data_IF_453715347845
#
_entry.id   IF_453715347845
#
_cell.length_a   1.000
_cell.length_b   1.000
_cell.length_c   1.000
_cell.angle_alpha   90.00
_cell.angle_beta   90.00
_cell.angle_gamma   90.00
#
_symmetry.space_group_name_H-M   'P 1'
#
loop_
_entity.id
_entity.type
_entity.pdbx_description
1 polymer ?
#
# COMPACT_ATOMS: atom_id res chain seq x y z
N UNK A 1 1.22 9.83 -3.86
CA UNK A 1 0.21 10.20 -3.70
C UNK A 1 -0.85 9.42 -2.72
N UNK A 2 -1.89 10.11 -1.72
CA UNK A 2 -2.83 10.27 -1.05
C UNK A 2 -4.30 10.66 -0.73
N UNK A 3 -4.50 10.78 -2.08
CA UNK A 3 -5.23 11.35 -2.70
C UNK A 3 -5.51 11.15 -4.09
N UNK A 4 -7.21 10.74 -4.18
CA UNK A 4 -7.52 10.43 -5.88
C UNK A 4 -8.88 10.89 -6.39
N UNK A 5 -8.86 11.00 -7.66
CA UNK A 5 -9.91 11.47 -8.31
C UNK A 5 -10.87 10.20 -8.26
N UNK A 6 -12.29 10.66 -8.70
CA UNK A 6 -12.99 9.62 -8.70
C UNK A 6 -13.38 8.65 -10.08
N UNK A 7 -12.49 9.73 -11.19
CA UNK A 7 -12.20 8.94 -12.25
C UNK A 7 -12.49 7.91 -12.63
N UNK A 8 -13.37 7.03 -13.15
CA UNK A 8 -12.93 5.75 -13.52
C UNK A 8 -11.50 5.04 -14.26
N UNK A 9 -11.05 3.91 -13.91
CA UNK A 9 -9.86 3.66 -14.93
C UNK A 9 -10.33 2.39 -15.60
N UNK A 10 -10.61 2.40 -16.83
CA UNK A 10 -11.00 1.53 -17.60
C UNK A 10 -10.22 -0.14 -17.39
N UNK A 11 -11.02 -0.86 -17.22
CA UNK A 11 -10.93 -2.46 -16.96
C UNK A 11 -9.39 -3.15 -17.80
N UNK A 12 -9.58 -2.90 -19.17
CA UNK A 12 -8.57 -3.25 -19.89
C UNK A 12 -7.67 -2.24 -20.10
N UNK A 13 -7.45 -0.92 -19.08
CA UNK A 13 -5.89 -0.32 -18.60
C UNK A 13 -5.62 -1.14 -17.59
N UNK A 14 -5.80 -1.16 -16.66
CA UNK A 14 -6.05 -2.27 -15.23
C UNK A 14 -5.00 -3.36 -16.07
N UNK A 15 -5.46 -4.29 -16.84
CA UNK A 15 -4.92 -5.69 -17.16
C UNK A 15 -3.78 -5.45 -18.10
N UNK A 16 -3.51 -4.02 -18.77
CA UNK A 16 -2.73 -4.08 -19.88
C UNK A 16 -1.52 -3.37 -18.58
N UNK A 17 -1.41 -2.69 -17.76
CA UNK A 17 -0.60 -2.04 -16.34
C UNK A 17 -0.32 -3.70 -15.67
N UNK A 18 -1.11 -4.74 -15.78
CA UNK A 18 -0.90 -6.23 -14.79
C UNK A 18 0.08 -6.91 -15.97
N UNK A 19 -0.58 -7.05 -17.42
CA UNK A 19 0.43 -7.22 -18.49
C UNK A 19 1.90 -6.93 -18.31
N UNK A 20 1.95 -5.67 -18.36
CA UNK A 20 3.80 -5.18 -18.12
C UNK A 20 4.18 -5.38 -17.18
N UNK A 21 3.36 -5.17 -15.83
CA UNK A 21 4.05 -5.89 -14.59
C UNK A 21 4.36 -7.31 -14.50
N UNK A 22 3.60 -8.60 -15.01
CA UNK A 22 3.84 -9.51 -15.08
C UNK A 22 5.06 -10.04 -15.97
N UNK A 23 5.87 -8.80 -16.54
CA UNK A 23 7.40 -9.33 -17.15
C UNK A 23 8.41 -9.12 -15.85
N UNK A 24 8.00 -9.30 -15.08
CA UNK A 24 9.11 -8.63 -13.76
C UNK A 24 10.05 -10.17 -13.74
N UNK A 25 11.03 -10.40 -13.25
CA UNK A 25 11.44 -11.32 -12.92
C UNK A 25 11.57 -12.63 -11.89
N UNK A 26 11.42 -13.39 -11.76
CA UNK A 26 11.33 -14.09 -10.43
C UNK A 26 12.06 -15.26 -10.30
N UNK A 27 12.79 -15.45 -9.59
CA UNK A 27 13.61 -17.14 -9.50
C UNK A 27 13.39 -17.93 -9.57
N UNK A 28 13.60 -18.51 -10.83
CA UNK A 28 13.58 -19.63 -11.68
C UNK A 28 11.90 -19.52 -12.16
N UNK A 29 11.40 -18.51 -12.42
CA UNK A 29 10.46 -17.83 -12.81
C UNK A 29 9.42 -18.53 -12.02
N UNK A 30 9.28 -18.50 -11.16
CA UNK A 30 8.11 -19.03 -10.33
C UNK A 30 6.95 -17.87 -10.08
N UNK A 31 6.64 -16.88 -10.33
CA UNK A 31 5.73 -15.96 -10.65
C UNK A 31 5.43 -15.69 -9.29
N UNK A 32 5.57 -15.72 -8.22
CA UNK A 32 4.69 -15.41 -6.63
C UNK A 32 3.18 -14.93 -6.83
N UNK A 33 3.13 -13.62 -7.62
CA UNK A 33 1.92 -12.74 -7.23
C UNK A 33 1.04 -13.06 -7.84
N UNK A 34 -0.45 -12.82 -6.64
CA UNK A 34 -1.44 -13.15 -6.89
C UNK A 34 -1.77 -11.77 -6.60
N UNK A 35 -2.99 -11.20 -7.57
CA UNK A 35 -3.54 -10.16 -7.67
C UNK A 35 -5.10 -10.02 -7.39
N UNK A 36 -6.00 -9.56 -6.29
CA UNK A 36 -7.30 -9.27 -6.38
C UNK A 36 -7.77 -7.78 -7.07
N UNK A 37 -8.46 -7.72 -8.32
CA UNK A 37 -8.84 -6.28 -8.28
C UNK A 37 -9.84 -6.07 -7.71
N UNK A 38 -10.35 -5.03 -7.13
CA UNK A 38 -11.30 -4.39 -6.78
C UNK A 38 -12.08 -3.11 -7.18
N UNK A 39 -12.98 -2.96 -7.75
CA UNK A 39 -13.88 -1.49 -8.26
C UNK A 39 -15.43 -1.52 -7.48
N UNK A 40 -15.57 -0.44 -8.04
CA UNK A 40 -17.04 -0.26 -7.44
C UNK A 40 -17.71 -1.16 -6.02
N UNK A 41 -18.53 -1.82 -6.02
CA UNK A 41 -19.78 -2.47 -5.07
C UNK A 41 -18.46 -3.18 -4.10
N UNK A 42 -17.76 -4.13 -4.91
CA UNK A 42 -16.86 -4.85 -4.18
C UNK A 42 -15.70 -4.18 -3.27
N UNK A 43 -15.01 -2.96 -3.92
CA UNK A 43 -14.20 -2.37 -3.28
C UNK A 43 -14.62 -1.51 -1.73
N UNK A 44 -16.07 -0.65 -2.00
CA UNK A 44 -16.95 -0.45 -1.35
C UNK A 44 -17.44 -1.36 -0.36
N UNK A 45 -17.61 -2.51 -0.41
CA UNK A 45 -17.93 -3.19 0.80
C UNK A 45 -16.52 -3.76 1.79
N UNK A 46 -16.00 -3.99 1.28
CA UNK A 46 -14.62 -4.40 1.64
C UNK A 46 -13.83 -3.26 2.44
N UNK A 47 -14.14 -1.91 1.79
CA UNK A 47 -13.78 -0.35 3.07
C UNK A 47 -14.58 -0.46 4.23
N UNK A 48 -15.80 -0.43 3.79
CA UNK A 48 -16.77 -0.35 4.68
C UNK A 48 -16.57 -1.51 5.70
N UNK A 49 -16.45 -2.73 5.87
CA UNK A 49 -16.03 -3.49 6.79
C UNK A 49 -14.87 -3.44 7.40
N UNK A 50 -13.57 -3.37 6.06
CA UNK A 50 -12.42 -2.51 7.14
C UNK A 50 -12.30 -1.30 8.36
N UNK A 51 -13.21 -0.32 7.44
CA UNK A 51 -13.48 1.12 8.68
C UNK A 51 -13.91 0.87 10.08
N UNK A 52 -15.46 -0.30 9.48
CA UNK A 52 -16.11 -0.59 10.86
C UNK A 52 -14.77 -1.15 11.75
N UNK A 53 -14.16 -2.04 11.26
CA UNK A 53 -13.07 -2.98 12.45
C UNK A 53 -12.12 -1.77 12.85
N UNK A 54 -11.48 -1.03 11.70
CA UNK A 54 -10.76 0.30 12.36
C UNK A 54 -11.20 0.84 13.52
N UNK A 55 -12.48 1.40 13.20
CA UNK A 55 -13.03 2.22 13.93
C UNK A 55 -13.66 1.65 15.40
N UNK A 56 -13.86 0.45 15.68
CA UNK A 56 -14.16 -0.27 16.51
C UNK A 56 -12.50 -0.35 17.64
N UNK A 57 -11.77 -0.60 16.38
CA UNK A 57 -9.93 -0.70 17.17
C UNK A 57 -9.79 0.70 17.93
N UNK A 58 -10.11 1.95 17.72
CA UNK A 58 -9.66 3.13 17.96
C UNK A 58 -9.49 3.48 19.50
N UNK A 59 -8.77 3.83 20.07
CA UNK A 59 -8.38 3.61 21.81
C UNK A 59 -7.71 2.48 21.93
N UNK A 60 -7.95 0.86 21.69
CA UNK A 60 -7.61 0.10 22.12
C UNK A 60 -5.81 -0.50 21.80
N UNK A 61 -5.32 0.51 21.34
CA UNK A 61 -4.23 0.30 21.40
C UNK A 61 -3.10 -0.95 20.02
N UNK A 62 -4.46 -1.27 19.53
CA UNK A 62 -3.82 -2.22 18.34
C UNK A 62 -4.39 -1.59 17.02
N UNK A 63 -3.49 -1.05 16.46
CA UNK A 63 -3.68 -0.07 14.96
C UNK A 63 -2.58 -0.87 14.46
N UNK A 64 -2.73 -0.64 13.06
CA UNK A 64 -2.19 -1.45 11.91
C UNK A 64 -1.30 -2.20 11.31
N UNK A 65 -0.28 -2.17 10.65
CA UNK A 65 0.65 -3.11 10.30
C UNK A 65 1.11 -3.58 11.03
N UNK A 66 1.16 -3.53 12.70
CA UNK A 66 1.73 -4.45 13.70
C UNK A 66 0.99 -5.30 13.97
N UNK A 67 -0.27 -6.23 13.98
CA UNK A 67 -0.71 -7.49 13.92
C UNK A 67 -0.78 -7.94 12.45
N UNK A 68 -0.35 -8.08 11.52
CA UNK A 68 -0.14 -8.37 10.68
C UNK A 68 0.21 -10.16 10.47
N UNK A 69 0.02 -10.87 9.18
CA UNK A 69 0.71 -12.17 9.43
C UNK A 69 2.38 -12.35 9.13
N UNK A 70 2.91 -11.55 9.25
CA UNK A 70 4.34 -11.09 8.98
C UNK A 70 5.21 -10.05 9.36
N UNK A 71 5.83 -9.68 9.62
CA UNK A 71 6.98 -8.35 10.19
C UNK A 71 7.00 -7.66 8.92
N UNK A 72 6.73 -7.04 9.00
CA UNK A 72 6.63 -5.26 8.07
C UNK A 72 7.48 -4.57 8.73
N UNK A 73 7.78 -4.21 10.02
CA UNK A 73 8.50 -3.13 10.50
C UNK A 73 9.35 -4.03 11.61
N UNK A 74 10.58 -3.39 11.72
CA UNK A 74 11.23 -3.39 13.46
C UNK A 74 10.57 -3.34 14.32
N UNK A 75 10.85 -4.50 15.19
CA UNK A 75 10.38 -4.50 16.47
C UNK A 75 10.98 -3.05 17.26
N UNK A 76 12.12 -3.09 17.08
CA UNK A 76 12.91 -1.60 17.81
C UNK A 76 13.46 -0.97 16.64
N UNK A 77 12.67 0.42 16.43
CA UNK A 77 13.77 1.73 15.73
C UNK A 77 14.51 2.00 16.02
N UNK A 78 15.70 2.29 14.78
CA UNK A 78 17.06 2.42 15.41
C UNK A 78 16.97 3.52 14.59
N UNK A 79 18.17 4.47 14.51
CA UNK A 79 18.53 5.44 13.74
C UNK A 79 19.10 5.05 12.42
N UNK A 80 19.19 5.76 10.79
CA UNK A 80 18.26 7.07 10.91
C UNK A 80 16.95 6.64 10.66
N UNK A 81 16.48 5.34 10.26
CA UNK A 81 15.12 4.82 10.11
C UNK A 81 14.17 5.44 11.08
N UNK A 82 14.30 5.58 12.27
CA UNK A 82 13.52 6.22 13.15
C UNK A 82 13.16 8.25 12.77
N UNK A 83 14.58 8.14 12.81
CA UNK A 83 14.45 9.80 11.93
C UNK A 83 13.44 9.54 10.35
N UNK A 84 13.62 8.81 9.66
CA UNK A 84 12.67 9.31 8.16
C UNK A 84 11.50 8.98 8.55
N UNK A 85 11.02 7.80 9.54
CA UNK A 85 9.75 7.61 9.60
C UNK A 85 9.02 8.59 10.32
N UNK A 86 9.77 9.15 11.56
CA UNK A 86 9.41 10.42 11.95
C UNK A 86 9.06 11.52 11.32
N UNK A 87 10.10 11.77 10.15
CA UNK A 87 9.95 13.09 9.43
C UNK A 87 8.47 13.19 8.70
N UNK A 88 8.61 11.77 8.07
CA UNK A 88 7.41 11.59 7.06
C UNK A 88 6.30 11.09 7.24
N UNK A 89 5.98 11.06 8.56
CA UNK A 89 4.65 11.10 9.31
C UNK A 89 4.22 13.54 9.74
N UNK A 90 5.44 13.84 10.41
CA UNK A 90 5.23 15.12 10.57
C UNK A 90 5.06 15.52 9.43
N UNK A 91 5.71 15.65 8.20
CA UNK A 91 5.54 16.09 6.98
C UNK A 91 4.35 16.05 6.59
N UNK A 92 3.89 14.87 6.64
CA UNK A 92 2.17 15.07 6.02
C UNK A 92 0.76 15.22 7.01
N UNK A 93 1.57 15.11 8.26
CA UNK A 93 0.09 15.71 9.11
C UNK A 93 0.24 17.42 9.39
N UNK A 94 1.45 18.10 9.16
CA UNK A 94 1.45 19.46 8.54
C UNK A 94 0.87 19.86 7.43
N UNK A 95 1.23 19.11 6.20
CA UNK A 95 0.29 19.26 5.00
C UNK A 95 -1.64 19.33 5.38
N UNK A 96 -1.86 18.52 6.33
CA UNK A 96 -3.10 18.40 6.29
C UNK A 96 -3.81 18.86 7.52
N UNK A 97 -2.69 19.79 8.26
CA UNK A 97 -3.22 20.70 9.44
C UNK A 97 -3.24 19.77 10.50
N UNK A 98 -2.81 18.77 10.48
CA UNK A 98 -3.11 17.41 11.83
C UNK A 98 -2.15 18.09 12.94
N UNK A 99 -2.56 18.64 13.93
CA UNK A 99 -2.16 18.85 14.87
C UNK A 99 -1.71 17.37 15.36
N UNK A 100 -0.07 17.89 16.37
CA UNK A 100 0.38 16.71 17.41
C UNK A 100 -0.34 16.37 18.47
N UNK A 101 -0.43 15.34 18.70
CA UNK A 101 -1.51 14.54 19.58
C UNK A 101 -3.06 14.77 19.51
N UNK A 102 -3.32 15.04 18.35
CA UNK A 102 -5.19 15.02 17.76
C UNK A 102 -5.04 13.98 17.06
N UNK A 103 -4.90 12.94 18.13
CA UNK A 103 -5.80 11.27 17.75
C UNK A 103 -7.13 11.13 17.16
N UNK A 104 -7.59 11.96 17.22
CA UNK A 104 -9.10 11.53 15.93
C UNK A 104 -8.88 11.86 14.85
N UNK A 105 -8.29 13.24 14.16
CA UNK A 105 -7.87 13.08 13.15
C UNK A 105 -6.55 12.10 12.67
N UNK A 106 -5.65 11.85 12.91
CA UNK A 106 -4.96 11.07 13.11
C UNK A 106 -5.91 9.99 12.56
N UNK A 107 -6.52 9.28 14.01
CA UNK A 107 -7.10 7.95 13.14
C UNK A 107 -8.09 8.43 11.78
N UNK A 108 -8.41 9.17 11.68
CA UNK A 108 -9.48 9.23 10.37
C UNK A 108 -8.99 9.48 9.19
N UNK A 109 -7.42 10.01 9.44
CA UNK A 109 -6.54 10.35 8.30
C UNK A 109 -6.08 8.74 7.78
N UNK A 110 -5.77 8.18 9.16
CA UNK A 110 -5.40 6.63 8.70
C UNK A 110 -6.23 5.67 8.11
N UNK A 111 -7.26 5.80 8.32
CA UNK A 111 -8.83 5.52 8.00
C UNK A 111 -8.83 5.84 6.36
N UNK A 112 -8.52 6.68 6.42
CA UNK A 112 -8.16 6.92 4.40
C UNK A 112 -7.53 5.49 3.77
N UNK A 113 -6.60 4.95 4.34
CA UNK A 113 -6.08 3.80 3.43
C UNK A 113 -7.16 2.76 3.36
N UNK A 114 -8.11 2.56 3.74
CA UNK A 114 -8.93 1.47 3.61
C UNK A 114 -10.10 1.87 2.66
N UNK A 115 -9.76 3.21 2.27
CA UNK A 115 -10.76 3.66 1.08
C UNK A 115 -9.96 3.60 -0.18
N UNK A 116 -8.64 3.35 -0.39
CA UNK A 116 -8.19 3.19 -0.84
C UNK A 116 -7.73 5.00 -0.81
N UNK A 117 -7.82 5.70 -0.51
CA UNK A 117 -7.67 7.25 -0.98
C UNK A 117 -8.33 7.66 -1.48
N UNK A 118 -9.60 7.19 -2.38
CA UNK A 118 -10.55 7.76 -2.96
C UNK A 118 -10.21 7.23 -4.51
N UNK A 119 -9.18 6.23 -4.92
CA UNK A 119 -8.79 5.57 -6.02
C UNK A 119 -10.38 4.82 -6.65
N UNK A 120 -10.36 4.55 -7.59
CA UNK A 120 -11.55 3.76 -8.32
C UNK A 120 -10.96 2.71 -8.64
N UNK A 121 -9.87 2.50 -8.47
CA UNK A 121 -9.39 0.94 -8.31
C UNK A 121 -8.59 0.98 -7.09
N UNK A 122 -8.81 -0.44 -6.34
CA UNK A 122 -8.35 -1.19 -5.46
C UNK A 122 -7.58 -2.43 -5.71
N UNK A 123 -6.14 -2.51 -5.62
CA UNK A 123 -5.56 -4.06 -5.84
C UNK A 123 -5.16 -4.75 -4.21
N UNK A 124 -5.72 -5.93 -4.33
CA UNK A 124 -5.07 -6.84 -2.80
C UNK A 124 -4.28 -7.56 -3.62
N UNK A 125 -3.16 -7.38 -3.14
CA UNK A 125 -1.85 -8.50 -3.52
C UNK A 125 -1.69 -9.90 -2.26
N UNK A 126 -1.44 -11.06 -3.07
CA UNK A 126 -1.49 -11.98 -2.13
C UNK A 126 -0.57 -13.26 -2.45
N UNK A 127 -0.05 -13.83 -1.47
CA UNK A 127 1.27 -14.29 -1.67
C UNK A 127 0.94 -16.11 -1.23
N UNK A 128 1.53 -17.21 -2.09
CA UNK A 128 1.05 -18.66 -1.22
C UNK A 128 2.52 -18.72 -0.14
N UNK A 129 1.85 -19.20 1.48
CA UNK A 129 2.73 -19.07 2.35
C UNK A 129 3.63 -20.24 2.43
N UNK A 130 3.76 -20.95 1.36
CA UNK A 130 5.19 -21.64 1.37
C UNK A 130 6.58 -20.97 0.27
N UNK A 131 6.44 -19.56 -0.18
CA UNK A 131 6.87 -18.81 -0.28
C UNK A 131 7.75 -18.15 0.75
N UNK A 132 9.24 -18.20 0.44
CA UNK A 132 9.83 -17.16 1.34
C UNK A 132 10.58 -16.26 0.97
N UNK A 133 11.60 -15.52 1.69
CA UNK A 133 12.03 -14.20 1.48
C UNK A 133 12.22 -13.70 -0.29
N UNK A 134 12.81 -14.91 -0.97
CA UNK A 134 13.30 -14.62 -2.41
C UNK A 134 12.42 -14.43 -3.03
N UNK A 135 10.81 -14.59 -2.83
CA UNK A 135 9.55 -14.55 -3.46
C UNK A 135 9.23 -13.28 -3.51
N UNK A 136 9.57 -12.86 -1.98
CA UNK A 136 9.27 -11.59 -1.62
C UNK A 136 9.86 -10.83 -2.57
N UNK A 137 11.16 -10.56 -2.52
CA UNK A 137 12.50 -9.81 -3.47
C UNK A 137 11.79 -9.40 -4.98
N UNK A 138 11.23 -11.01 -5.18
CA UNK A 138 10.76 -10.76 -6.74
C UNK A 138 9.27 -10.06 -7.00
N UNK A 139 8.40 -10.09 -5.92
CA UNK A 139 6.87 -9.62 -5.46
C UNK A 139 7.03 -7.61 -5.26
N UNK A 140 8.31 -7.83 -4.81
CA UNK A 140 8.94 -6.39 -4.87
C UNK A 140 8.91 -5.70 -6.12
N UNK A 141 9.62 -6.39 -7.16
CA UNK A 141 9.78 -5.94 -8.61
C UNK A 141 8.38 -6.03 -9.24
N UNK A 142 7.57 -6.80 -9.33
CA UNK A 142 6.19 -6.54 -9.62
C UNK A 142 5.57 -5.74 -9.06
N UNK A 143 5.42 -4.99 -8.15
CA UNK A 143 4.88 -4.31 -7.62
C UNK A 143 5.43 -2.88 -8.18
N UNK A 144 6.64 -2.81 -8.18
CA UNK A 144 7.18 -1.71 -8.63
C UNK A 144 6.38 -1.15 -10.09
N UNK A 145 6.81 -2.47 -11.44
CA UNK A 145 6.42 -2.47 -12.14
C UNK A 145 4.96 -2.22 -12.68
N UNK A 146 3.83 -2.22 -11.70
CA UNK A 146 2.67 -1.83 -11.72
C UNK A 146 3.19 -0.59 -11.49
N UNK A 147 3.86 0.26 -10.47
CA UNK A 147 3.37 1.64 -10.78
C UNK A 147 4.33 2.19 -11.66
N UNK A 148 5.43 1.64 -12.58
CA UNK A 148 5.89 2.53 -13.31
C UNK A 148 5.15 2.39 -14.47
N UNK A 149 4.42 1.27 -14.75
CA UNK A 149 3.48 1.03 -15.35
C UNK A 149 2.34 2.17 -15.79
N UNK A 150 1.92 1.97 -14.22
CA UNK A 150 0.73 3.04 -14.32
C UNK A 150 1.21 4.70 -14.50
N UNK A 151 2.06 5.04 -14.22
CA UNK A 151 2.89 6.43 -14.09
C UNK A 151 2.92 6.70 -16.02
N UNK A 152 3.25 5.54 -16.76
CA UNK A 152 3.27 5.60 -18.36
C UNK A 152 2.25 5.53 -18.91
N UNK A 153 1.25 5.61 -18.16
CA UNK A 153 -0.44 5.55 -18.48
C UNK A 153 -0.88 7.02 -17.73
N UNK A 154 -0.32 7.75 -17.20
CA UNK A 154 -0.69 9.19 -16.54
C UNK A 154 -1.32 8.73 -14.99
N UNK A 155 -1.24 7.46 -14.63
CA UNK A 155 -2.15 7.02 -13.64
C UNK A 155 -0.99 6.90 -12.41
N UNK A 156 -1.58 7.42 -11.20
CA UNK A 156 -0.83 7.37 -10.02
C UNK A 156 -1.17 6.18 -9.26
N UNK A 157 -0.22 5.35 -8.16
CA UNK A 157 -0.76 4.36 -7.22
C UNK A 157 -0.01 4.89 -6.00
N UNK A 158 -0.58 3.63 -4.79
CA UNK A 158 0.04 3.92 -3.73
C UNK A 158 0.19 2.61 -3.07
N UNK A 159 0.99 1.71 -2.95
CA UNK A 159 1.18 0.70 -1.93
C UNK A 159 1.01 0.85 -0.32
N UNK A 160 -0.03 0.53 0.23
CA UNK A 160 -0.50 0.67 1.25
C UNK A 160 -0.08 -0.77 2.26
N UNK A 161 0.61 -1.13 3.32
CA UNK A 161 0.95 -1.86 3.95
C UNK A 161 0.03 -1.80 4.93
N UNK A 162 -1.19 -0.85 5.39
CA UNK A 162 -2.23 -0.94 6.41
C UNK A 162 -2.65 -2.14 6.27
N UNK A 163 -3.20 -2.72 4.92
CA UNK A 163 -4.12 -3.26 4.91
C UNK A 163 -3.90 -4.99 5.57
N UNK A 164 -2.51 -5.55 6.02
CA UNK A 164 -1.99 -6.56 6.86
C UNK A 164 -2.85 -6.60 7.97
N UNK A 165 -2.76 -5.38 8.94
CA UNK A 165 -3.68 -5.41 9.91
C UNK A 165 -4.84 -6.01 10.14
N UNK A 166 -5.68 -5.86 8.69
CA UNK A 166 -6.85 -6.04 8.42
C UNK A 166 -7.11 -7.99 7.73
N UNK A 167 -6.08 -8.73 7.72
CA UNK A 167 -5.68 -9.55 6.70
C UNK A 167 -6.42 -11.04 7.04
N UNK A 168 -7.19 -11.40 7.97
CA UNK A 168 -8.45 -11.87 8.67
C UNK A 168 -9.63 -11.69 7.95
N UNK A 169 -10.35 -10.23 7.78
CA UNK A 169 -11.00 -9.81 6.87
C UNK A 169 -11.28 -9.53 5.51
N UNK A 170 -9.88 -9.64 5.16
CA UNK A 170 -9.92 -9.67 3.66
C UNK A 170 -9.55 -11.10 3.41
N UNK A 171 -9.28 -12.21 3.83
CA UNK A 171 -8.95 -13.28 3.27
C UNK A 171 -10.65 -14.21 3.35
N UNK A 172 -11.43 -13.86 4.65
CA UNK A 172 -13.28 -13.82 4.48
C UNK A 172 -13.53 -13.21 3.51
N UNK A 173 -13.86 -12.10 3.37
CA UNK A 173 -14.69 -11.21 2.13
C UNK A 173 -13.96 -11.71 0.89
N UNK A 174 -12.65 -12.12 0.78
CA UNK A 174 -12.42 -12.48 -0.54
C UNK A 174 -12.24 -13.98 -1.10
N UNK A 175 -12.54 -14.69 0.21
CA UNK A 175 -12.62 -16.32 0.24
C UNK A 175 -11.10 -16.84 -0.44
N UNK A 176 -10.26 -16.43 0.20
CA UNK A 176 -8.89 -16.56 -0.19
C UNK A 176 -9.08 -18.15 0.38
N UNK A 177 -7.82 -19.31 -0.37
CA UNK A 177 -7.19 -20.20 0.04
C UNK A 177 -6.52 -20.28 1.67
N UNK A 178 -6.84 -21.16 2.62
CA UNK A 178 -5.67 -21.38 3.73
C UNK A 178 -4.54 -20.79 3.08
N UNK A 179 -4.17 -21.55 1.97
CA UNK A 179 -2.72 -21.36 1.88
C UNK A 179 -2.21 -20.13 1.24
N UNK A 180 -3.01 -19.50 0.73
CA UNK A 180 -2.46 -17.99 0.45
C UNK A 180 -2.67 -16.59 1.73
N UNK A 181 -1.53 -15.64 1.72
CA UNK A 181 -1.44 -14.65 2.62
C UNK A 181 -1.31 -13.53 2.16
N UNK A 182 -2.16 -12.36 2.65
CA UNK A 182 -1.90 -11.09 2.28
C UNK A 182 -0.78 -10.13 2.25
N UNK A 183 -0.15 -9.51 1.14
CA UNK A 183 0.75 -8.93 1.17
C UNK A 183 0.79 -7.58 1.23
N UNK A 184 -0.10 -6.84 0.54
CA UNK A 184 -0.25 -5.57 0.91
C UNK A 184 -1.39 -4.82 -0.28
N UNK A 185 -2.12 -3.94 -0.41
CA UNK A 185 -2.95 -3.19 -1.08
C UNK A 185 -2.30 -2.46 -1.86
N UNK A 186 -3.27 -1.56 -2.94
CA UNK A 186 -2.51 -0.61 -3.50
C UNK A 186 -3.24 0.20 -4.31
N UNK A 187 -3.60 1.30 -3.81
CA UNK A 187 -4.60 2.25 -4.84
C UNK A 187 -4.03 2.41 -6.31
N UNK A 188 -4.90 2.63 -7.32
CA UNK A 188 -4.73 2.90 -8.51
C UNK A 188 -6.02 4.23 -9.11
N UNK A 189 -5.34 4.73 -9.61
CA UNK A 189 -6.47 6.11 -9.89
C UNK A 189 -5.47 7.39 -10.78
N UNK A 190 -6.48 8.15 -10.83
CA UNK A 190 -5.67 9.66 -11.75
C UNK A 190 -5.94 10.39 -10.13
N UNK A 191 -4.11 10.89 -9.68
CA UNK A 191 -3.87 12.03 -8.47
C UNK A 191 -5.26 13.01 -8.44
N UNK A 192 -5.84 13.16 -7.40
CA UNK A 192 -6.06 14.84 -7.30
C UNK A 192 -5.07 16.10 -7.22
N UNK A 193 -4.56 16.50 -7.90
CA UNK A 193 -3.85 17.31 -8.09
C UNK A 193 -3.77 18.82 -7.33
N UNK A 194 -4.98 18.34 -6.68
CA UNK A 194 -5.37 19.97 -5.84
C UNK A 194 -5.36 19.29 -3.80
N UNK A 195 -5.28 17.90 -4.19
CA UNK A 195 -5.13 17.64 -2.63
C UNK A 195 -3.76 18.10 -1.97
N UNK A 196 -3.49 18.79 -0.86
CA UNK A 196 -2.82 18.97 -0.63
C UNK A 196 -1.58 17.86 0.35
N UNK A 197 -2.01 17.08 0.52
CA UNK A 197 -1.12 15.53 0.43
C UNK A 197 -0.49 14.87 -0.97
N UNK A 198 -1.05 15.12 -1.81
CA UNK A 198 -0.09 14.88 -2.63
C UNK A 198 0.99 15.71 -3.05
N UNK A 199 1.12 16.84 -2.48
CA UNK A 199 2.36 18.06 -2.81
C UNK A 199 3.51 17.56 -2.04
N UNK A 200 2.99 16.46 -1.41
CA UNK A 200 4.46 16.28 -0.40
C UNK A 200 5.45 15.50 -1.78
N UNK A 201 6.77 15.62 -0.82
CA UNK A 201 8.20 15.52 -1.79
C UNK A 201 8.71 15.08 -0.85
N UNK A 202 8.79 13.25 -0.98
CA UNK A 202 10.07 12.80 -0.04
C UNK A 202 10.82 12.59 -0.27
N UNK A 203 11.86 13.04 0.68
CA UNK A 203 13.69 13.14 0.55
C UNK A 203 14.11 11.66 -0.12
N UNK A 204 15.06 12.19 -0.39
CA UNK A 204 16.28 10.35 -1.02
C UNK A 204 17.34 10.81 -0.50
N UNK A 205 17.92 10.06 -0.28
CA UNK A 205 19.77 9.52 0.22
C UNK A 205 20.31 9.91 -1.21
N UNK A 206 21.26 10.50 -1.37
CA UNK A 206 22.69 10.67 -2.58
C UNK A 206 23.01 9.01 -2.68
N UNK A 207 22.96 9.18 -3.90
CA UNK A 207 23.92 7.92 -4.74
C UNK A 207 25.31 7.38 -3.82
N UNK A 208 25.76 8.13 -3.31
CA UNK A 208 26.93 8.05 -2.71
C UNK A 208 26.45 7.26 -1.16
N UNK A 209 25.78 8.01 -0.59
CA UNK A 209 25.15 7.43 0.60
C UNK A 209 24.26 5.75 0.76
N UNK A 210 24.28 5.37 -0.24
CA UNK A 210 24.03 3.89 -0.74
C UNK A 210 24.86 3.27 -1.50
N UNK A 211 25.20 4.13 -2.01
CA UNK A 211 26.19 2.94 -2.99
C UNK A 211 27.70 3.40 -3.53
N UNK A 212 28.36 2.29 -3.51
CA UNK A 212 29.63 1.82 -3.51
C UNK A 212 30.31 1.98 -4.61
N UNK A 213 31.54 2.73 -5.59
CA UNK A 213 31.64 2.38 -6.62
C UNK A 213 33.15 1.28 -6.43
N UNK A 214 33.73 0.45 -6.96
CA UNK A 214 35.11 -0.75 -6.99
C UNK A 214 35.52 -0.49 -8.24
N UNK A 215 36.83 0.26 -8.73
CA UNK A 215 37.40 0.20 -9.56
C UNK A 215 38.57 -0.54 -10.01
#
# INVERSE_FOLDING_TARGET
IRAFLPTPVPRATVEDILRVASRAPSGVNTQPWKVTVLTGRAKEELSERILAEHDARFGTGSVGADVGEYDYYPTEWVPPYLERRRKIGWDLYALLGIAKGDKVRMHAQHGRNYRFFGAPVGLIFTIDRILRQGSWLDYGMFLENIMVAARGRGLDTCPQAAFIGFYQLIEEYLGLPATEMVVCGMSLGWADPHAPENRLVTEREPVPAFARFLE
#
